data_IF_031872500803
#
_entry.id   IF_031872500803
#
_cell.length_a   1.000
_cell.length_b   1.000
_cell.length_c   1.000
_cell.angle_alpha   90.00
_cell.angle_beta   90.00
_cell.angle_gamma   90.00
#
_symmetry.space_group_name_H-M   'P 1'
#
loop_
_entity.id
_entity.type
_entity.pdbx_description
1 polymer ?
#
# COMPACT_ATOMS: atom_id res chain seq x y z
N UNK A 1 -3.98 -23.20 40.17
CA UNK A 1 -5.58 -23.05 39.63
C UNK A 1 -5.35 -22.96 38.36
N UNK A 2 -6.02 -23.39 37.27
CA UNK A 2 -5.66 -22.91 35.79
C UNK A 2 -6.79 -22.81 35.36
N UNK A 3 -7.25 -21.17 34.69
CA UNK A 3 -7.79 -20.64 33.77
C UNK A 3 -7.82 -20.61 32.46
N UNK A 4 -8.74 -21.24 32.01
CA UNK A 4 -8.65 -21.07 30.20
C UNK A 4 -9.60 -20.12 29.89
N UNK A 5 -9.05 -19.26 29.49
CA UNK A 5 -9.41 -17.80 28.49
C UNK A 5 -10.16 -18.17 27.12
N UNK A 6 -10.90 -18.52 26.13
CA UNK A 6 -11.41 -18.18 24.98
C UNK A 6 -11.20 -17.01 24.62
N UNK A 7 -10.61 -16.11 24.05
CA UNK A 7 -11.08 -14.81 23.03
C UNK A 7 -11.32 -15.34 21.61
N UNK A 8 -13.07 -15.19 20.94
CA UNK A 8 -13.22 -14.70 20.55
C UNK A 8 -13.10 -13.69 19.90
N UNK A 9 -11.38 -13.64 18.99
CA UNK A 9 -11.14 -12.32 18.48
C UNK A 9 -12.46 -12.09 17.15
N UNK A 10 -12.99 -10.92 17.21
CA UNK A 10 -14.31 -10.53 16.19
C UNK A 10 -13.52 -10.62 14.77
N UNK A 11 -14.32 -11.16 13.97
CA UNK A 11 -14.08 -11.33 12.74
C UNK A 11 -14.45 -10.08 12.14
N UNK A 12 -13.73 -9.01 11.59
CA UNK A 12 -14.17 -8.06 10.48
C UNK A 12 -15.42 -8.62 9.62
N UNK A 13 -16.32 -8.31 10.10
CA UNK A 13 -17.49 -8.36 9.08
C UNK A 13 -17.65 -7.90 8.11
N UNK A 14 -16.59 -7.05 7.46
CA UNK A 14 -16.61 -6.29 6.34
C UNK A 14 -16.19 -7.40 5.51
N UNK A 15 -16.74 -7.33 4.68
CA UNK A 15 -16.05 -8.05 2.81
C UNK A 15 -14.61 -7.35 2.25
N UNK A 16 -14.53 -6.30 3.04
CA UNK A 16 -13.48 -5.33 2.03
C UNK A 16 -12.83 -4.76 3.57
N UNK A 17 -11.63 -4.90 3.26
CA UNK A 17 -11.31 -3.99 4.25
C UNK A 17 -9.83 -2.65 3.27
N UNK A 18 -10.10 -1.37 3.97
CA UNK A 18 -9.11 -0.42 3.72
C UNK A 18 -7.86 -0.33 4.47
N UNK A 19 -6.78 -0.20 4.09
CA UNK A 19 -5.10 0.06 4.42
C UNK A 19 -5.07 1.46 4.29
N UNK A 20 -4.87 1.73 5.04
CA UNK A 20 -3.72 3.04 4.77
C UNK A 20 -2.07 2.75 5.16
N UNK A 21 -1.00 3.02 3.91
CA UNK A 21 -0.36 2.91 4.20
C UNK A 21 0.69 3.88 4.20
N UNK A 22 1.46 4.62 4.92
CA UNK A 22 2.68 5.99 4.91
C UNK A 22 3.89 5.65 5.41
N UNK A 23 4.69 6.46 4.42
CA UNK A 23 6.23 6.16 4.84
C UNK A 23 7.00 7.08 4.62
N UNK A 24 8.06 7.23 4.31
CA UNK A 24 9.30 7.91 3.99
C UNK A 24 10.78 7.43 2.20
N UNK A 25 10.66 7.88 1.85
CA UNK A 25 12.02 7.67 1.34
C UNK A 25 13.16 8.32 0.78
N UNK A 26 14.16 7.74 1.11
CA UNK A 26 15.60 8.38 1.53
C UNK A 26 16.08 8.64 -0.27
N UNK A 27 16.73 9.78 -0.28
CA UNK A 27 17.61 9.84 -1.49
C UNK A 27 19.11 8.64 -1.57
N UNK A 28 18.97 7.93 -2.60
CA UNK A 28 20.07 7.28 -3.29
C UNK A 28 21.19 8.04 -3.93
N UNK A 29 22.64 8.17 -3.69
CA UNK A 29 23.44 8.52 -4.26
C UNK A 29 23.01 10.05 -4.73
N UNK A 30 22.24 10.59 -3.86
CA UNK A 30 21.97 12.42 -3.88
C UNK A 30 20.94 12.32 -5.11
N UNK A 31 20.39 11.21 -5.45
CA UNK A 31 19.02 11.19 -6.39
C UNK A 31 17.83 10.64 -5.95
N UNK A 32 16.90 10.86 -6.18
CA UNK A 32 15.32 10.48 -5.52
C UNK A 32 14.80 9.38 -6.68
N UNK A 33 15.22 9.28 -7.80
CA UNK A 33 14.58 8.46 -9.09
C UNK A 33 14.37 7.37 -8.92
N UNK A 34 15.87 6.38 -8.43
CA UNK A 34 15.46 5.32 -7.85
C UNK A 34 14.12 4.94 -6.42
N UNK A 35 14.35 6.14 -5.10
CA UNK A 35 13.52 6.05 -4.31
C UNK A 35 11.90 5.90 -4.74
N UNK A 36 11.41 6.99 -5.35
CA UNK A 36 10.23 7.41 -6.23
C UNK A 36 9.98 6.47 -7.20
N UNK A 37 10.81 5.74 -8.22
CA UNK A 37 10.56 4.28 -8.56
C UNK A 37 10.04 3.10 -7.85
N UNK A 38 10.45 2.78 -6.78
CA UNK A 38 10.07 2.13 -5.81
C UNK A 38 8.87 2.10 -5.25
N UNK A 39 8.27 3.15 -4.56
CA UNK A 39 7.00 3.82 -4.37
C UNK A 39 6.08 3.30 -5.50
N UNK A 40 6.29 4.02 -7.55
CA UNK A 40 6.18 3.54 -8.31
C UNK A 40 5.69 2.11 -8.46
N UNK A 41 6.75 1.32 -8.08
CA UNK A 41 6.71 -0.30 -8.27
C UNK A 41 5.99 -1.19 -7.72
N UNK A 42 5.87 -0.37 -6.15
CA UNK A 42 5.09 -0.78 -5.08
C UNK A 42 3.77 -0.77 -5.42
N UNK A 43 3.33 0.48 -5.70
CA UNK A 43 1.41 0.66 -6.00
C UNK A 43 1.08 -0.26 -7.34
N UNK A 44 2.50 -0.84 -8.39
CA UNK A 44 2.16 -1.09 -9.49
C UNK A 44 1.47 -2.74 -9.05
N UNK A 45 2.39 -3.24 -8.00
CA UNK A 45 2.53 -4.56 -7.44
C UNK A 45 1.40 -4.45 -6.34
N UNK A 46 1.03 -3.71 -5.70
CA UNK A 46 -0.34 -3.58 -5.05
C UNK A 46 -1.87 -3.70 -6.11
N UNK A 47 -1.83 -2.90 -7.05
CA UNK A 47 -2.51 -2.54 -8.09
C UNK A 47 -2.58 -4.18 -9.01
N UNK A 48 -1.68 -4.72 -9.00
CA UNK A 48 -1.85 -6.30 -10.05
C UNK A 48 -1.82 -7.22 -9.07
N UNK A 49 -2.26 -7.22 -7.99
CA UNK A 49 -2.40 -8.36 -7.14
C UNK A 49 -4.32 -8.80 -7.29
N UNK A 50 -4.44 -9.72 -7.05
CA UNK A 50 -5.62 -9.92 -7.27
C UNK A 50 -6.56 -9.79 -6.05
N UNK A 51 -6.25 -9.98 -5.07
CA UNK A 51 -6.92 -9.51 -3.57
C UNK A 51 -7.26 -8.14 -3.44
N UNK A 52 -6.30 -7.44 -3.91
CA UNK A 52 -6.73 -5.86 -3.93
C UNK A 52 -7.28 -5.42 -5.16
N UNK A 53 -8.84 -4.52 -4.70
CA UNK A 53 -9.75 -4.21 -6.20
C UNK A 53 -9.08 -2.56 -6.03
N UNK A 54 -8.80 -2.16 -5.37
CA UNK A 54 -8.52 -0.16 -5.65
C UNK A 54 -7.04 -0.12 -4.81
N UNK A 55 -6.62 0.67 -5.38
CA UNK A 55 -5.49 1.15 -4.85
C UNK A 55 -5.37 2.95 -5.45
N UNK A 56 -5.07 3.69 -4.21
CA UNK A 56 -4.72 5.40 -4.62
C UNK A 56 -3.41 5.71 -4.07
N UNK A 57 -2.84 6.17 -5.02
CA UNK A 57 -1.65 7.15 -4.28
C UNK A 57 -1.76 8.54 -3.54
N UNK A 58 -2.09 8.29 -2.64
CA UNK A 58 -2.99 9.55 -1.59
C UNK A 58 -1.44 10.73 -1.75
N UNK A 59 -0.37 10.11 -1.33
CA UNK A 59 0.18 11.25 -1.59
C UNK A 59 2.08 10.38 -2.58
N UNK A 60 2.34 11.46 -3.85
CA UNK A 60 3.12 11.23 -4.46
C UNK A 60 4.53 11.98 -3.04
N UNK A 61 5.61 11.05 -3.22
CA UNK A 61 6.77 11.44 -2.39
C UNK A 61 7.90 12.13 -2.78
N UNK A 62 7.63 12.48 -4.63
CA UNK A 62 7.83 13.85 -5.10
C UNK A 62 7.15 14.02 -6.13
N UNK A 63 6.29 15.34 -5.75
CA UNK A 63 5.08 15.72 -6.92
C UNK A 63 5.81 16.35 -8.17
N UNK A 64 5.31 15.45 -9.35
CA UNK A 64 5.27 15.65 -10.13
C UNK A 64 5.44 17.34 -11.25
N UNK A 65 4.49 17.81 -11.09
CA UNK A 65 4.21 18.90 -10.95
C UNK A 65 5.32 20.02 -10.70
N UNK A 66 5.14 19.70 -9.37
CA UNK A 66 6.68 20.67 -8.69
C UNK A 66 8.27 20.68 -9.37
N UNK A 67 8.47 18.98 -9.75
CA UNK A 67 9.88 18.74 -10.45
C UNK A 67 9.76 19.56 -11.55
N UNK A 68 8.65 19.68 -12.21
CA UNK A 68 8.70 20.47 -13.12
C UNK A 68 9.06 21.97 -13.55
N UNK A 69 8.58 22.29 -12.03
CA UNK A 69 8.40 23.94 -11.79
C UNK A 69 9.67 24.19 -11.16
N UNK A 70 10.45 23.10 -10.04
CA UNK A 70 11.52 23.39 -9.63
C UNK A 70 12.63 22.94 -10.90
N UNK A 71 12.30 22.37 -11.69
CA UNK A 71 13.78 22.24 -13.19
C UNK A 71 13.36 23.76 -13.72
N UNK A 72 12.50 24.40 -13.44
CA UNK A 72 12.76 25.43 -14.51
C UNK A 72 12.69 26.93 -13.27
N UNK A 73 12.49 26.98 -12.35
CA UNK A 73 12.92 27.84 -11.03
C UNK A 73 14.66 27.30 -10.49
N UNK A 74 15.39 26.36 -11.10
CA UNK A 74 16.53 26.38 -10.80
C UNK A 74 16.83 25.89 -9.21
N UNK A 75 16.08 25.27 -8.66
CA UNK A 75 15.66 25.25 -7.19
C UNK A 75 15.98 23.78 -7.00
N UNK A 76 17.21 23.22 -6.20
CA UNK A 76 17.15 21.88 -6.14
C UNK A 76 16.96 21.29 -4.61
N UNK A 77 15.98 20.32 -4.24
CA UNK A 77 16.01 20.23 -3.47
C UNK A 77 16.93 18.98 -2.28
N UNK A 78 17.23 19.70 -1.24
CA UNK A 78 18.31 19.50 -0.38
C UNK A 78 18.51 17.60 -0.53
N UNK A 79 19.34 17.03 -1.07
CA UNK A 79 19.62 15.98 -1.11
C UNK A 79 20.11 15.06 0.08
N UNK A 80 19.61 14.98 1.61
CA UNK A 80 19.53 14.74 2.53
C UNK A 80 18.05 14.62 3.10
N UNK A 81 17.03 14.99 2.67
CA UNK A 81 15.42 15.34 2.78
C UNK A 81 14.88 14.27 2.68
N UNK A 82 14.17 13.21 3.69
CA UNK A 82 13.32 12.23 3.56
C UNK A 82 11.98 12.75 3.09
N UNK A 83 11.52 12.27 1.64
CA UNK A 83 10.20 12.20 1.05
C UNK A 83 9.13 11.71 1.16
N UNK A 84 8.12 11.86 1.68
CA UNK A 84 6.54 11.46 2.66
C UNK A 84 6.13 10.81 1.40
N UNK A 85 5.63 9.25 1.41
CA UNK A 85 4.43 8.75 0.39
C UNK A 85 3.31 8.38 1.32
N UNK A 86 2.23 8.33 0.41
CA UNK A 86 0.82 7.42 1.49
C UNK A 86 0.15 7.22 0.45
N UNK A 87 -0.27 6.11 0.68
CA UNK A 87 -1.17 4.54 -0.26
C UNK A 87 -2.18 4.33 0.57
N UNK A 88 -3.30 4.06 -0.04
CA UNK A 88 -4.40 3.44 0.15
C UNK A 88 -5.10 2.95 -0.45
N UNK A 89 -5.34 1.19 -0.43
CA UNK A 89 -5.80 0.39 -1.06
C UNK A 89 -6.90 -0.40 -0.22
N UNK A 90 -7.65 -1.69 -0.89
CA UNK A 90 -8.95 -2.22 -0.23
C UNK A 90 -8.59 -3.43 -0.66
N UNK A 91 -8.45 -4.45 0.19
CA UNK A 91 -8.58 -5.61 -0.05
C UNK A 91 -9.82 -6.31 0.24
N UNK A 92 -10.33 -7.98 -0.32
CA UNK A 92 -11.37 -8.48 -0.17
C UNK A 92 -10.43 -9.53 0.79
N UNK A 93 -11.90 -9.57 1.74
CA UNK A 93 -11.29 -10.36 3.42
C UNK A 93 -11.54 -12.26 2.95
N UNK A 94 -11.92 -12.41 1.68
CA UNK A 94 -12.06 -14.21 1.52
C UNK A 94 -11.48 -14.26 0.16
N UNK A 95 -10.23 -16.11 0.59
CA UNK A 95 -10.30 -16.71 -0.61
C UNK A 95 -11.43 -16.93 -0.99
N UNK A 96 -12.02 -17.02 -2.61
CA UNK A 96 -13.13 -17.75 -3.28
C UNK A 96 -12.44 -19.20 -2.90
N UNK A 97 -12.92 -19.98 -2.24
CA UNK A 97 -13.15 -21.43 -2.01
C UNK A 97 -14.20 -21.28 -3.11
N UNK A 98 -14.06 -22.69 -4.04
CA UNK A 98 -15.11 -23.17 -4.94
C UNK A 98 -15.88 -23.87 -4.33
N UNK A 99 -16.80 -23.99 -4.26
CA UNK A 99 -18.29 -24.33 -3.90
C UNK A 99 -18.81 -25.65 -4.36
N UNK A 100 -17.79 -26.58 -4.36
CA UNK A 100 -17.59 -28.05 -5.13
C UNK A 100 -17.74 -29.23 -3.94
N UNK A 101 -17.97 -28.83 -2.63
CA UNK A 101 -17.59 -29.73 -1.73
C UNK A 101 -19.22 -29.79 -1.19
N UNK A 102 -19.91 -29.12 -1.28
CA UNK A 102 -21.52 -29.25 -0.27
C UNK A 102 -22.14 -30.17 -1.11
N UNK A 103 -21.78 -31.34 -0.98
CA UNK A 103 -22.75 -32.17 -1.61
C UNK A 103 -22.25 -33.65 -1.77
N UNK A 104 -21.88 -34.14 -0.73
CA UNK A 104 -22.08 -35.33 -0.60
C UNK A 104 -21.65 -36.54 1.23
N UNK A 105 -22.75 -36.30 2.18
CA UNK A 105 -22.30 -37.52 2.77
C UNK A 105 -23.98 -37.99 3.19
N UNK A 106 -24.34 -39.58 2.83
CA UNK A 106 -25.28 -39.71 3.25
C UNK A 106 -25.40 -40.30 4.51
#
# INVERSE_FOLDING_TARGET
MTELEWQAHQKLDSEIVSISLSGQVFPFKKNYGMPVKWVDDFVSDLTASPRVFSVELVQEPLNRRVQKSLEVDGKSISNDQALPFAVRFKVRNEPKVPNSLKGKVE
#
